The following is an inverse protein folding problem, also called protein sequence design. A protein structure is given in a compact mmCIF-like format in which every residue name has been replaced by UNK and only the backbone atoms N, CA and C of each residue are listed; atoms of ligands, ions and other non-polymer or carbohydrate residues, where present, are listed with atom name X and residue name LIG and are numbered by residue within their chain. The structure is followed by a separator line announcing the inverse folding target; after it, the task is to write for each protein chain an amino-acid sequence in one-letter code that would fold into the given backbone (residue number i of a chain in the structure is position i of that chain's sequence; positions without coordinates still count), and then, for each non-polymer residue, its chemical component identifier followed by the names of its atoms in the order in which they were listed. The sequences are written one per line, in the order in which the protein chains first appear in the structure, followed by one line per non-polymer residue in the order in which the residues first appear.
data_IF_466601421783
#
_entry.id   IF_466601421783
#
_cell.length_a   1.000
_cell.length_b   1.000
_cell.length_c   1.000
_cell.angle_alpha   90.00
_cell.angle_beta   90.00
_cell.angle_gamma   90.00
#
_symmetry.space_group_name_H-M   'P 1'
#
loop_
_entity.id
_entity.type
_entity.pdbx_description
1 polymer ?
#
# COMPACT_ATOMS: atom_id res chain seq x y z
N UNK A 1 36.26 -31.40 20.55
CA UNK A 1 35.24 -31.45 21.76
C UNK A 1 34.41 -30.41 20.47
N UNK A 2 33.09 -30.50 20.78
CA UNK A 2 32.25 -30.79 21.74
C UNK A 2 32.34 -30.24 23.03
N UNK A 3 30.51 -29.08 23.31
CA UNK A 3 30.37 -28.96 24.79
C UNK A 3 30.99 -27.33 25.34
N UNK A 4 30.26 -26.25 25.58
CA UNK A 4 28.82 -26.54 26.11
C UNK A 4 28.23 -25.07 26.33
N UNK A 5 27.24 -24.53 26.61
CA UNK A 5 26.58 -23.53 26.91
C UNK A 5 25.38 -23.31 25.81
N UNK A 6 24.36 -24.27 25.68
CA UNK A 6 23.12 -24.33 26.74
C UNK A 6 22.41 -22.97 26.29
N UNK A 7 21.40 -22.53 25.36
CA UNK A 7 20.37 -23.00 25.40
C UNK A 7 19.51 -22.00 27.05
N UNK A 8 19.28 -21.02 26.13
CA UNK A 8 18.16 -20.13 27.22
C UNK A 8 17.45 -19.17 26.18
N UNK A 9 16.54 -19.40 25.22
CA UNK A 9 15.49 -18.74 25.30
C UNK A 9 14.52 -19.40 24.43
N UNK A 10 13.45 -20.52 24.22
CA UNK A 10 13.00 -20.61 23.17
C UNK A 10 12.02 -20.16 22.54
N UNK A 11 11.25 -20.61 21.64
CA UNK A 11 9.99 -21.15 21.01
C UNK A 11 9.95 -21.75 19.72
N UNK A 12 9.49 -22.72 19.74
CA UNK A 12 9.39 -23.13 18.12
C UNK A 12 8.59 -22.18 17.08
N UNK A 13 9.37 -21.99 15.53
CA UNK A 13 8.33 -21.88 14.62
C UNK A 13 9.16 -20.40 13.67
N UNK A 14 9.97 -20.23 13.90
CA UNK A 14 10.60 -19.28 12.79
C UNK A 14 11.34 -19.87 11.36
N UNK A 15 10.22 -19.57 10.82
CA UNK A 15 10.73 -19.78 9.08
C UNK A 15 11.85 -19.00 9.18
N UNK A 16 12.80 -19.08 8.30
CA UNK A 16 14.12 -17.89 7.88
C UNK A 16 12.96 -17.17 7.43
N UNK A 17 13.75 -15.61 6.86
CA UNK A 17 13.14 -14.72 7.03
C UNK A 17 13.30 -14.47 5.30
N UNK A 18 14.27 -15.28 4.81
CA UNK A 18 14.06 -16.07 3.40
C UNK A 18 12.70 -16.92 2.86
N UNK A 19 13.34 -17.99 3.59
CA UNK A 19 11.88 -19.29 3.67
C UNK A 19 10.05 -18.74 3.38
N UNK A 20 10.27 -17.78 4.02
CA UNK A 20 8.94 -16.78 4.20
C UNK A 20 8.45 -16.08 3.08
N UNK A 21 9.68 -15.05 2.04
CA UNK A 21 9.71 -14.67 1.09
C UNK A 21 9.23 -15.06 -0.03
N UNK A 22 10.37 -16.42 -0.03
CA UNK A 22 9.71 -17.60 -1.57
C UNK A 22 8.32 -18.30 -1.56
N UNK A 23 8.24 -18.63 0.13
CA UNK A 23 6.34 -19.20 0.01
C UNK A 23 5.63 -18.11 -0.22
N UNK A 24 5.75 -16.96 -0.03
CA UNK A 24 4.72 -15.57 -0.54
C UNK A 24 4.65 -15.44 -1.67
N UNK A 25 5.93 -15.12 -2.20
CA UNK A 25 6.17 -15.33 -3.78
C UNK A 25 5.28 -16.71 -4.32
N UNK A 26 5.59 -17.81 -4.31
CA UNK A 26 4.94 -18.88 -4.78
C UNK A 26 3.24 -18.89 -4.58
N UNK A 27 2.56 -18.45 -3.66
CA UNK A 27 1.15 -18.15 -3.14
C UNK A 27 1.05 -16.88 -4.26
N UNK A 28 1.53 -16.28 -4.17
CA UNK A 28 1.17 -14.47 -5.36
C UNK A 28 1.16 -15.19 -6.88
N UNK A 29 2.12 -16.14 -7.41
CA UNK A 29 2.31 -16.52 -8.46
C UNK A 29 1.03 -17.71 -9.12
N UNK A 30 0.30 -18.36 -7.84
CA UNK A 30 -0.14 -19.73 -8.32
C UNK A 30 -1.97 -18.98 -8.18
N UNK A 31 -2.26 -17.52 -7.29
CA UNK A 31 -3.30 -16.66 -7.52
C UNK A 31 -3.06 -15.91 -8.53
N UNK A 32 -2.57 -15.87 -9.04
CA UNK A 32 -2.36 -14.81 -10.42
C UNK A 32 -2.35 -15.69 -11.62
N UNK A 33 -2.11 -16.65 -11.67
CA UNK A 33 -2.35 -18.04 -12.96
C UNK A 33 -3.72 -18.50 -12.89
N UNK A 34 -4.27 -18.64 -11.25
CA UNK A 34 -6.07 -18.85 -11.55
C UNK A 34 -6.48 -17.74 -12.05
N UNK A 35 -6.40 -16.36 -11.53
CA UNK A 35 -6.91 -15.02 -12.02
C UNK A 35 -6.86 -15.06 -13.66
N UNK A 36 -5.68 -15.12 -14.40
CA UNK A 36 -5.74 -15.36 -15.73
C UNK A 36 -6.61 -16.55 -16.25
N UNK A 37 -6.67 -17.53 -15.72
CA UNK A 37 -8.27 -18.41 -16.55
C UNK A 37 -9.29 -18.47 -16.03
N UNK A 38 -9.52 -17.82 -15.03
CA UNK A 38 -10.59 -17.73 -14.73
C UNK A 38 -11.72 -16.36 -14.99
N UNK A 39 -11.18 -15.50 -15.79
CA UNK A 39 -11.94 -14.15 -16.70
C UNK A 39 -12.85 -13.17 -16.02
N UNK A 40 -13.07 -13.77 -14.81
CA UNK A 40 -13.84 -13.18 -13.77
C UNK A 40 -13.13 -12.34 -12.99
N UNK A 41 -13.27 -11.01 -13.39
CA UNK A 41 -12.51 -10.08 -12.35
C UNK A 41 -12.77 -9.48 -11.37
N UNK A 42 -12.42 -10.29 -10.53
CA UNK A 42 -12.99 -10.27 -8.94
C UNK A 42 -13.66 -8.79 -8.38
N UNK A 43 -14.76 -8.78 -8.07
CA UNK A 43 -15.11 -7.46 -7.25
C UNK A 43 -14.43 -6.91 -6.44
N UNK A 44 -13.22 -5.97 -6.51
CA UNK A 44 -12.80 -5.41 -5.48
C UNK A 44 -13.37 -5.43 -3.80
N UNK A 45 -12.90 -6.12 -3.59
CA UNK A 45 -13.22 -5.99 -1.58
C UNK A 45 -12.73 -5.05 -1.32
N UNK A 46 -13.72 -4.18 0.05
CA UNK A 46 -13.21 -2.72 0.67
C UNK A 46 -11.07 -2.20 0.67
N UNK A 47 -10.79 -3.53 1.19
CA UNK A 47 -9.55 -3.69 1.13
C UNK A 47 -8.92 -2.92 -0.62
N UNK A 48 -9.46 -4.03 -1.43
CA UNK A 48 -9.11 -3.89 -2.76
C UNK A 48 -9.30 -2.54 -3.11
N UNK A 49 -10.47 -2.02 -3.13
CA UNK A 49 -11.08 -0.64 -3.18
C UNK A 49 -10.38 0.75 -2.50
N UNK A 50 -9.64 0.72 -1.08
CA UNK A 50 -8.98 1.80 -0.68
C UNK A 50 -7.10 1.59 -1.31
N UNK A 51 -7.18 0.52 -1.97
CA UNK A 51 -5.40 0.43 -2.28
C UNK A 51 -5.68 0.78 -3.21
N UNK A 52 -6.96 0.88 -4.48
CA UNK A 52 -7.08 1.48 -5.82
C UNK A 52 -7.09 3.11 -5.57
N UNK A 53 -7.78 3.58 -4.68
CA UNK A 53 -7.78 4.87 -4.19
C UNK A 53 -6.34 5.56 -4.10
N UNK A 54 -5.84 4.91 -2.92
CA UNK A 54 -4.15 5.20 -2.56
C UNK A 54 -3.69 5.23 -4.00
N UNK A 55 -3.95 4.34 -4.60
CA UNK A 55 -2.62 4.63 -5.98
C UNK A 55 -3.28 5.09 -6.60
N UNK A 56 -4.75 5.83 -7.15
CA UNK A 56 -4.99 7.09 -8.18
C UNK A 56 -4.59 8.37 -7.70
N UNK A 57 -4.65 8.29 -5.97
CA UNK A 57 -4.15 9.83 -5.26
C UNK A 57 -2.76 10.04 -5.55
N UNK A 58 -1.99 8.81 -5.58
CA UNK A 58 -0.54 8.62 -5.67
C UNK A 58 0.00 9.29 -6.81
N UNK A 59 -0.68 8.86 -7.48
CA UNK A 59 -0.60 9.44 -9.57
C UNK A 59 -0.75 10.78 -9.34
N UNK A 60 -2.05 11.20 -8.68
CA UNK A 60 -2.09 12.56 -9.65
C UNK A 60 -1.62 13.95 -8.04
N UNK A 61 -0.71 13.21 -7.23
CA UNK A 61 0.48 13.74 -6.19
C UNK A 61 1.80 14.16 -7.29
N UNK A 62 2.02 12.77 -8.21
CA UNK A 62 2.95 13.15 -9.15
C UNK A 62 2.66 13.93 -10.05
N UNK A 63 1.68 13.89 -11.01
CA UNK A 63 0.98 14.83 -11.59
C UNK A 63 1.13 16.30 -11.40
N UNK A 64 0.56 16.34 -10.08
CA UNK A 64 0.55 17.81 -9.33
C UNK A 64 2.54 18.46 -8.83
N UNK A 65 2.76 17.45 -8.81
CA UNK A 65 4.27 17.71 -8.41
C UNK A 65 5.12 18.56 -9.78
N UNK A 66 4.82 17.53 -10.77
CA UNK A 66 5.21 17.69 -12.49
C UNK A 66 5.12 19.15 -12.97
N UNK A 67 3.87 19.32 -12.22
CA UNK A 67 3.00 20.83 -12.86
C UNK A 67 3.50 22.22 -12.03
N UNK A 68 3.52 21.60 -10.67
CA UNK A 68 3.86 22.69 -9.76
C UNK A 68 5.00 22.38 -9.07
N UNK A 69 5.98 22.57 -9.38
CA UNK A 69 7.24 22.11 -8.69
C UNK A 69 7.45 22.24 -7.11
N UNK A 70 6.39 21.50 -6.70
CA UNK A 70 6.27 21.44 -5.55
C UNK A 70 6.29 20.22 -4.34
N UNK A 71 7.37 19.89 -3.86
CA UNK A 71 7.58 18.37 -3.14
C UNK A 71 5.91 17.78 -2.78
N UNK A 72 5.85 16.54 -2.76
CA UNK A 72 5.49 15.21 -2.87
C UNK A 72 4.57 15.67 -1.55
N UNK A 73 5.77 15.37 -0.56
CA UNK A 73 5.29 16.13 1.13
C UNK A 73 4.74 16.85 1.34
N UNK A 74 4.73 18.44 0.53
CA UNK A 74 4.37 19.56 0.61
C UNK A 74 3.19 19.26 -0.24
N UNK A 75 2.17 18.72 -1.37
CA UNK A 75 0.78 18.89 -1.42
C UNK A 75 0.46 17.76 -0.61
N UNK A 76 1.11 16.44 0.11
CA UNK A 76 -0.05 15.57 0.68
C UNK A 76 -0.52 16.21 2.22
N UNK A 77 0.85 16.94 2.61
CA UNK A 77 0.16 17.91 3.85
C UNK A 77 -1.20 18.99 3.59
N UNK A 78 -0.54 19.48 2.84
CA UNK A 78 -1.74 20.72 1.88
C UNK A 78 -2.84 19.95 1.84
N UNK A 79 -3.11 18.62 1.35
CA UNK A 79 -4.82 18.18 0.51
C UNK A 79 -4.75 17.55 1.91
N UNK A 80 -4.03 17.27 3.23
CA UNK A 80 -4.61 16.97 4.71
C UNK A 80 -5.01 18.27 5.15
N UNK A 81 -4.71 19.59 5.03
CA UNK A 81 -4.87 20.86 5.71
C UNK A 81 -6.29 20.61 5.23
N UNK A 82 -6.86 20.90 3.29
CA UNK A 82 -8.12 21.03 2.98
C UNK A 82 -8.58 20.38 3.41
N UNK A 83 -8.63 18.85 3.07
CA UNK A 83 -9.72 17.71 3.15
C UNK A 83 -9.63 17.37 5.04
N UNK A 84 -8.63 17.34 6.03
CA UNK A 84 -9.01 17.71 7.04
C UNK A 84 -8.32 16.20 6.75
N UNK A 85 -8.17 15.06 8.17
CA UNK A 85 -8.52 14.01 8.82
C UNK A 85 -6.76 13.01 8.55
N UNK A 86 -6.73 11.74 8.85
CA UNK A 86 -5.62 10.93 9.26
C UNK A 86 -4.62 11.16 7.69
N UNK A 87 -3.37 10.25 8.16
CA UNK A 87 -2.41 10.41 7.11
C UNK A 87 -3.49 9.32 5.96
N UNK A 88 -2.54 9.41 4.79
CA UNK A 88 -3.32 8.65 3.81
C UNK A 88 -3.71 6.73 3.81
N UNK A 89 -2.56 6.45 4.71
CA UNK A 89 -2.49 5.19 5.36
C UNK A 89 -3.38 4.45 6.39
N UNK A 90 -3.97 4.98 7.03
CA UNK A 90 -5.17 5.67 7.97
C UNK A 90 -6.43 5.99 7.25
N UNK A 91 -6.21 6.73 5.98
CA UNK A 91 -7.33 7.62 5.76
C UNK A 91 -8.74 6.44 5.15
N UNK A 92 -9.90 7.23 5.02
CA UNK A 92 -11.17 6.10 5.00
C UNK A 92 -11.03 6.45 3.86
N UNK A 93 -12.30 5.76 2.63
CA UNK A 93 -12.84 5.69 1.68
C UNK A 93 -13.26 6.99 0.87
N UNK A 94 -13.89 7.88 1.65
CA UNK A 94 -14.47 9.23 1.59
C UNK A 94 -13.61 9.93 1.66
N UNK A 95 -12.68 10.15 2.09
CA UNK A 95 -11.38 11.39 2.93
C UNK A 95 -10.04 11.17 1.60
N UNK A 96 -9.94 9.69 1.04
CA UNK A 96 -9.21 9.34 -0.14
C UNK A 96 -9.94 10.04 -1.70
N UNK A 97 -11.42 9.90 -1.99
CA UNK A 97 -12.17 10.66 -2.65
C UNK A 97 -12.28 11.98 -2.37
N UNK A 98 -12.68 12.83 -1.67
CA UNK A 98 -11.93 14.03 -1.39
C UNK A 98 -10.64 14.63 -1.58
N UNK A 99 -9.96 13.67 -1.39
CA UNK A 99 -8.57 14.61 -1.46
C UNK A 99 -8.23 14.15 -3.19
N UNK A 100 -8.87 12.90 -3.52
CA UNK A 100 -8.47 13.14 -4.63
C UNK A 100 -8.77 14.13 -6.21
N UNK A 101 -10.29 14.51 -5.54
CA UNK A 101 -11.02 15.94 -6.01
C UNK A 101 -10.15 16.73 -5.72
N UNK A 102 -9.78 16.91 -4.48
CA UNK A 102 -9.21 18.42 -4.15
C UNK A 102 -7.43 18.34 -4.68
N UNK A 103 -7.12 16.89 -4.99
CA UNK A 103 -5.81 17.20 -6.15
C UNK A 103 -6.01 17.87 -7.64
N UNK A 104 -7.23 17.04 -8.07
CA UNK A 104 -7.53 17.73 -9.17
C UNK A 104 -8.26 19.02 -9.45
N UNK A 105 -8.24 20.06 -8.55
CA UNK A 105 -8.58 21.28 -8.56
C UNK A 105 -7.25 21.92 -8.12
N UNK A 106 -6.35 21.67 -7.65
CA UNK A 106 -5.31 22.46 -7.14
C UNK A 106 -4.57 23.46 -8.11
N UNK A 107 -4.99 24.13 -8.36
CA UNK A 107 -4.80 25.25 -9.70
C UNK A 107 -3.13 25.50 -8.93
N UNK A 108 -2.19 25.16 -10.33
CA UNK A 108 -1.06 26.51 -10.10
C UNK A 108 -0.64 27.63 -9.80
#
# INVERSE_FOLDING_TARGET
GSDEEADYLGIPGLLDTNQMRDLLRRRQEEQLTKRTVSGVVPRPSTHGQLRELRRELNALVSVAHHRTGKPHGWIHNELRRICGGPPIAAATTDQLRERIEAVRGLKV
#
